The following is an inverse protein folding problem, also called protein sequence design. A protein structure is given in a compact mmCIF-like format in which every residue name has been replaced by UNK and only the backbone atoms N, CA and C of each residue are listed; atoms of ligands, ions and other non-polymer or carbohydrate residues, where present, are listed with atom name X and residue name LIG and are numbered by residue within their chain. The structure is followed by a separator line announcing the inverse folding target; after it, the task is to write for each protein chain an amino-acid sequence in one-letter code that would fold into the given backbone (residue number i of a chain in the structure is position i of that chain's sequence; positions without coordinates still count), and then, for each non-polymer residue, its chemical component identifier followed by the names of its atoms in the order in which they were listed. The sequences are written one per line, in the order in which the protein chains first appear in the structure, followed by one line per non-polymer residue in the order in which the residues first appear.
data_IF_182657699816
#
_entry.id   IF_182657699816
#
_cell.length_a   1.000
_cell.length_b   1.000
_cell.length_c   1.000
_cell.angle_alpha   90.00
_cell.angle_beta   90.00
_cell.angle_gamma   90.00
#
_symmetry.space_group_name_H-M   'P 1'
#
loop_
_entity.id
_entity.type
_entity.pdbx_description
1 polymer ?
#
# COMPACT_ATOMS: atom_id res chain seq x y z
N UNK A 1 -63.88 5.72 26.34
CA UNK A 1 -63.58 5.59 27.55
C UNK A 1 -62.74 4.27 27.76
N UNK A 2 -61.87 4.48 28.65
CA UNK A 2 -61.00 3.34 29.35
C UNK A 2 -59.64 3.66 28.86
N UNK A 3 -58.67 4.51 28.73
CA UNK A 3 -57.39 4.73 28.56
C UNK A 3 -56.42 3.69 29.70
N UNK A 4 -55.42 3.04 28.22
CA UNK A 4 -54.42 2.54 29.18
C UNK A 4 -53.20 2.95 29.48
N UNK A 5 -52.86 3.31 30.40
CA UNK A 5 -51.51 4.41 30.92
C UNK A 5 -50.61 3.13 31.17
N UNK A 6 -49.93 3.23 30.40
CA UNK A 6 -48.21 1.84 29.91
C UNK A 6 -47.01 2.64 31.08
N UNK A 7 -46.82 2.10 32.17
CA UNK A 7 -45.67 3.02 32.59
C UNK A 7 -44.57 2.18 32.34
N UNK A 8 -43.56 3.39 31.72
CA UNK A 8 -42.31 2.54 31.66
C UNK A 8 -41.45 2.51 32.49
N UNK A 9 -41.45 1.37 33.20
CA UNK A 9 -39.65 1.78 34.05
C UNK A 9 -38.18 1.18 33.85
N UNK A 10 -37.71 2.87 33.71
CA UNK A 10 -36.09 2.83 33.43
C UNK A 10 -35.50 2.18 34.50
N UNK A 11 -34.97 0.99 34.25
CA UNK A 11 -34.08 0.37 35.29
C UNK A 11 -32.79 1.13 34.60
N UNK A 12 -32.42 1.69 35.41
CA UNK A 12 -30.65 2.58 35.38
C UNK A 12 -29.96 1.60 36.08
N UNK A 13 -28.80 0.56 35.11
CA UNK A 13 -27.69 -0.01 35.78
C UNK A 13 -26.78 0.58 35.97
N UNK A 14 -26.46 0.76 37.44
CA UNK A 14 -25.10 1.97 37.26
C UNK A 14 -23.47 0.89 37.30
N UNK A 15 -23.20 1.22 36.17
CA UNK A 15 -21.84 0.67 35.87
C UNK A 15 -21.02 0.63 37.27
N UNK A 16 -20.48 0.14 37.95
CA UNK A 16 -19.21 0.86 38.91
C UNK A 16 -18.01 0.24 38.82
N UNK A 17 -17.59 1.55 37.77
CA UNK A 17 -16.02 1.64 37.97
C UNK A 17 -14.90 1.11 38.45
N UNK A 18 -14.35 0.35 38.29
CA UNK A 18 -13.32 -0.30 39.37
C UNK A 18 -12.48 0.72 39.31
N UNK A 19 -11.67 1.31 40.15
CA UNK A 19 -10.25 1.87 40.34
C UNK A 19 -9.14 0.80 40.37
N UNK A 20 -8.22 0.91 38.86
CA UNK A 20 -7.25 -0.19 38.81
C UNK A 20 -6.12 1.15 39.82
N UNK A 21 -5.49 0.47 41.54
CA UNK A 21 -4.20 1.19 41.41
C UNK A 21 -3.17 0.36 40.84
N UNK A 22 -2.43 1.62 40.63
CA UNK A 22 -1.19 1.29 39.68
C UNK A 22 -0.27 0.54 40.56
N UNK A 23 0.55 -0.32 39.54
CA UNK A 23 1.66 -1.16 40.78
C UNK A 23 2.70 0.13 40.23
N UNK A 24 3.23 -0.02 41.97
CA UNK A 24 4.24 0.87 42.71
C UNK A 24 5.29 -0.23 42.15
N UNK A 25 6.47 1.07 41.70
CA UNK A 25 7.64 -0.21 41.15
C UNK A 25 8.51 -1.28 42.25
N UNK A 26 8.91 -1.81 41.99
CA UNK A 26 9.27 -2.47 43.14
C UNK A 26 11.17 -3.18 42.51
N UNK A 27 11.84 -2.78 43.20
CA UNK A 27 13.16 -2.84 43.78
C UNK A 27 14.37 -3.03 41.91
N UNK A 28 15.22 -2.80 41.78
CA UNK A 28 16.67 -2.17 41.04
C UNK A 28 16.78 -3.78 41.44
N UNK A 29 16.91 -4.42 40.34
CA UNK A 29 17.63 -5.46 40.60
C UNK A 29 18.82 -5.10 39.67
N UNK A 30 20.05 -5.21 40.15
CA UNK A 30 21.42 -5.14 39.75
C UNK A 30 21.96 -5.98 38.19
N UNK A 31 21.32 -5.68 37.62
CA UNK A 31 21.79 -6.85 36.18
C UNK A 31 23.79 -6.39 36.05
N UNK A 32 24.40 -7.22 36.37
CA UNK A 32 25.68 -7.26 36.00
C UNK A 32 25.40 -6.70 34.03
N UNK A 33 26.22 -5.30 34.04
CA UNK A 33 26.55 -5.07 33.21
C UNK A 33 27.92 -5.89 31.97
N UNK A 34 27.74 -6.84 32.28
CA UNK A 34 28.68 -7.95 30.69
C UNK A 34 28.56 -7.15 29.40
N UNK A 35 29.47 -5.90 29.35
CA UNK A 35 30.06 -5.24 28.06
C UNK A 35 30.24 -6.62 27.29
N UNK A 36 29.85 -6.89 26.43
CA UNK A 36 30.64 -7.79 25.47
C UNK A 36 30.96 -7.37 24.21
N UNK A 37 31.63 -6.15 24.18
CA UNK A 37 32.31 -6.16 22.70
C UNK A 37 32.09 -6.53 21.66
N UNK A 38 31.23 -6.71 21.26
CA UNK A 38 30.78 -7.06 19.99
C UNK A 38 31.63 -6.30 18.94
N UNK A 39 32.77 -6.87 18.77
CA UNK A 39 33.57 -6.35 17.25
C UNK A 39 33.02 -6.19 16.38
N UNK A 40 32.21 -4.96 16.02
CA UNK A 40 31.81 -4.81 14.51
C UNK A 40 32.41 -5.29 13.66
N UNK A 41 32.62 -6.28 12.84
CA UNK A 41 33.18 -6.92 11.56
C UNK A 41 32.18 -5.73 10.58
N UNK A 42 32.26 -5.00 9.55
CA UNK A 42 32.21 -4.09 8.98
C UNK A 42 31.71 -5.59 7.65
N UNK A 43 30.53 -5.65 7.27
CA UNK A 43 30.20 -6.69 6.27
C UNK A 43 30.47 -6.49 4.42
N UNK A 44 31.44 -6.62 3.74
CA UNK A 44 31.51 -6.40 2.98
C UNK A 44 31.12 -5.55 1.79
N UNK A 45 31.43 -4.74 1.82
CA UNK A 45 30.77 -3.69 1.02
C UNK A 45 30.76 -4.35 -0.45
N UNK A 46 28.99 -4.51 -1.01
CA UNK A 46 28.79 -5.02 -2.17
C UNK A 46 29.12 -3.99 -2.89
N UNK A 47 30.10 -4.54 -3.96
CA UNK A 47 30.10 -2.91 -5.04
C UNK A 47 28.61 -3.17 -6.39
N UNK A 48 28.00 -1.92 -6.61
CA UNK A 48 26.98 -2.31 -7.60
C UNK A 48 27.68 -1.26 -8.47
N UNK A 49 28.32 -1.82 -9.30
CA UNK A 49 28.91 -0.71 -10.67
C UNK A 49 28.17 -0.69 -11.74
N UNK A 50 27.41 0.69 -11.57
CA UNK A 50 26.34 0.61 -13.06
C UNK A 50 24.81 0.71 -12.29
N UNK A 51 24.52 -0.05 -11.23
CA UNK A 51 23.39 -0.36 -10.54
C UNK A 51 23.50 1.27 -9.37
N UNK A 52 21.84 1.40 -9.19
CA UNK A 52 21.34 2.23 -8.44
C UNK A 52 20.11 1.54 -7.52
N UNK A 53 19.99 2.29 -6.49
CA UNK A 53 19.01 1.86 -5.79
C UNK A 53 17.69 2.22 -6.51
N UNK A 54 16.21 1.73 -6.64
CA UNK A 54 15.61 1.76 -7.11
C UNK A 54 14.65 2.45 -5.91
N UNK A 55 14.08 4.01 -6.63
CA UNK A 55 12.97 4.75 -5.69
C UNK A 55 12.12 4.09 -5.26
N UNK A 56 11.23 3.83 -6.23
CA UNK A 56 9.66 2.58 -5.65
C UNK A 56 10.19 1.03 -4.75
N UNK A 57 11.54 0.37 -4.83
CA UNK A 57 11.71 -0.91 -4.29
C UNK A 57 12.76 -0.75 -3.64
N UNK A 58 13.27 -0.16 -3.97
CA UNK A 58 14.70 -0.02 -2.66
C UNK A 58 15.73 -0.73 -2.96
N UNK A 59 15.50 -2.23 -4.33
CA UNK A 59 16.46 -3.18 -4.61
C UNK A 59 17.67 -2.22 -5.86
N UNK A 60 18.40 -3.20 -6.05
CA UNK A 60 19.40 -2.83 -7.02
C UNK A 60 18.69 -3.05 -9.00
N UNK A 61 18.82 -1.60 -9.41
CA UNK A 61 18.70 -1.46 -10.80
C UNK A 61 19.76 -1.13 -11.21
N UNK A 62 19.69 -1.57 -12.86
CA UNK A 62 20.54 -0.81 -13.90
C UNK A 62 20.44 0.76 -13.78
N UNK A 63 21.03 1.43 -13.83
CA UNK A 63 20.74 2.68 -13.67
C UNK A 63 20.33 3.88 -14.82
N UNK A 64 20.14 3.32 -15.72
CA UNK A 64 19.87 3.61 -17.12
C UNK A 64 18.14 3.33 -17.04
N UNK A 65 17.69 2.15 -16.46
CA UNK A 65 16.43 1.77 -16.52
C UNK A 65 15.80 2.67 -15.30
N UNK A 66 16.76 3.09 -14.13
CA UNK A 66 16.02 3.82 -13.06
C UNK A 66 15.68 5.57 -13.79
N UNK A 67 16.45 5.52 -14.82
CA UNK A 67 15.69 7.21 -15.13
C UNK A 67 14.97 6.73 -15.79
N UNK A 68 14.03 5.70 -16.54
CA UNK A 68 13.14 5.66 -17.36
C UNK A 68 11.98 6.43 -16.18
N UNK A 69 11.28 7.09 -16.56
CA UNK A 69 9.84 7.60 -16.44
C UNK A 69 8.64 6.34 -16.22
N UNK A 70 8.17 6.19 -15.17
CA UNK A 70 7.23 4.79 -14.63
C UNK A 70 6.30 4.84 -15.76
N UNK A 71 5.70 3.80 -15.69
CA UNK A 71 4.31 3.20 -16.66
C UNK A 71 3.36 2.64 -15.10
N UNK A 72 2.33 3.36 -15.15
CA UNK A 72 0.98 2.97 -14.35
C UNK A 72 0.43 2.20 -15.38
N UNK A 73 -0.10 0.53 -15.19
CA UNK A 73 -1.30 0.34 -16.08
C UNK A 73 -2.60 -0.19 -15.27
N UNK A 74 -3.82 0.14 -15.34
CA UNK A 74 -4.83 0.01 -14.90
C UNK A 74 -5.23 -2.02 -14.91
N UNK A 75 -5.19 -2.52 -14.17
CA UNK A 75 -5.40 -4.16 -14.59
C UNK A 75 -6.31 -4.59 -13.70
N UNK A 76 -7.47 -5.44 -14.37
CA UNK A 76 -8.59 -6.00 -14.11
C UNK A 76 -8.19 -7.39 -12.78
N UNK A 77 -8.93 -6.91 -11.39
CA UNK A 77 -8.96 -7.77 -10.40
C UNK A 77 -9.89 -8.71 -10.31
N UNK A 78 -10.37 -9.47 -11.25
CA UNK A 78 -11.73 -10.35 -11.15
C UNK A 78 -11.41 -11.54 -11.63
N UNK A 79 -12.25 -12.71 -11.01
CA UNK A 79 -11.91 -14.17 -11.06
C UNK A 79 -11.74 -14.49 -12.45
N UNK A 80 -12.38 -14.14 -13.31
CA UNK A 80 -12.94 -14.26 -14.90
C UNK A 80 -11.28 -13.80 -15.57
N UNK A 81 -10.49 -13.03 -14.71
CA UNK A 81 -9.88 -12.54 -15.56
C UNK A 81 -7.89 -12.95 -15.13
N UNK A 82 -7.64 -14.05 -14.68
CA UNK A 82 -6.82 -14.56 -14.13
C UNK A 82 -6.72 -15.80 -15.30
N UNK A 83 -5.16 -16.19 -15.50
CA UNK A 83 -3.97 -15.30 -14.80
C UNK A 83 -4.00 -14.20 -15.49
N UNK A 84 -3.66 -12.91 -14.52
CA UNK A 84 -3.24 -11.67 -14.56
C UNK A 84 -1.82 -11.73 -15.34
N UNK A 85 -1.68 -10.73 -16.34
CA UNK A 85 -0.35 -10.81 -17.03
C UNK A 85 0.88 -9.88 -16.39
N UNK A 86 2.14 -10.32 -16.23
CA UNK A 86 2.80 -9.03 -15.72
C UNK A 86 2.78 -8.44 -14.15
N UNK A 87 1.55 -8.77 -13.59
CA UNK A 87 1.39 -8.21 -12.41
C UNK A 87 3.09 -8.68 -11.23
N UNK A 88 3.05 -9.77 -11.28
CA UNK A 88 4.36 -10.01 -10.53
C UNK A 88 5.44 -8.91 -10.61
N UNK A 89 6.14 -8.39 -11.94
CA UNK A 89 6.92 -7.58 -12.25
C UNK A 89 6.52 -6.00 -11.74
N UNK A 90 4.79 -5.44 -11.12
CA UNK A 90 5.00 -5.03 -10.36
C UNK A 90 6.20 -4.08 -8.92
N UNK A 91 6.77 -3.01 -9.42
CA UNK A 91 7.14 -2.08 -8.69
C UNK A 91 6.42 -1.74 -7.32
N UNK A 92 4.97 -1.48 -8.39
CA UNK A 92 3.75 -0.78 -6.72
C UNK A 92 2.72 -1.29 -7.44
N UNK A 93 1.63 -1.73 -6.59
CA UNK A 93 0.27 -2.27 -6.76
C UNK A 93 -0.55 -1.23 -5.85
N UNK A 94 -1.58 -0.45 -6.15
CA UNK A 94 -2.94 -0.14 -5.60
C UNK A 94 -3.80 -1.14 -5.85
N UNK A 95 -4.51 -1.70 -4.75
CA UNK A 95 -5.63 -2.02 -4.82
C UNK A 95 -6.97 -0.82 -4.48
N UNK A 96 -7.96 -0.38 -5.28
CA UNK A 96 -8.94 0.21 -4.83
C UNK A 96 -10.12 -0.38 -5.06
N UNK A 97 -11.33 -0.65 -4.65
CA UNK A 97 -12.98 -0.39 -4.96
C UNK A 97 -13.08 -0.02 -5.94
N UNK A 98 -13.89 -0.39 -6.92
CA UNK A 98 -14.83 0.24 -8.18
C UNK A 98 -15.85 -0.46 -8.07
N UNK A 99 -16.84 0.08 -9.03
CA UNK A 99 -18.07 -0.41 -9.62
C UNK A 99 -18.39 -1.83 -9.63
N UNK A 100 -20.18 -2.31 -8.54
CA UNK A 100 -19.96 -3.60 -9.18
C UNK A 100 -19.46 -4.56 -7.54
N UNK A 101 -18.94 -4.03 -6.74
CA UNK A 101 -18.25 -4.92 -5.43
C UNK A 101 -16.94 -5.14 -5.96
N UNK A 102 -16.11 -4.72 -6.88
CA UNK A 102 -15.38 -5.75 -7.58
C UNK A 102 -14.04 -4.32 -7.10
N UNK A 103 -12.48 -4.85 -7.08
CA UNK A 103 -11.28 -4.17 -6.85
C UNK A 103 -11.08 -4.21 -8.32
N UNK A 104 -9.85 -3.41 -8.11
CA UNK A 104 -8.96 -2.82 -9.99
C UNK A 104 -7.95 -2.34 -9.43
N UNK A 105 -6.96 -2.94 -9.98
CA UNK A 105 -5.28 -2.94 -9.69
C UNK A 105 -4.86 -1.89 -10.66
N UNK A 106 -4.00 -0.88 -9.94
CA UNK A 106 -3.27 0.24 -10.77
C UNK A 106 -1.96 -0.30 -10.49
N UNK A 107 -1.36 -1.19 -11.13
CA UNK A 107 0.67 -1.50 -11.01
C UNK A 107 1.43 -0.37 -12.34
N UNK A 108 2.33 -0.14 -11.19
CA UNK A 108 3.43 0.97 -11.75
C UNK A 108 4.93 -0.13 -11.66
N UNK A 109 5.08 0.31 -12.92
CA UNK A 109 6.53 -0.40 -13.22
C UNK A 109 7.50 0.83 -13.59
N UNK A 110 9.24 0.68 -13.23
CA UNK A 110 10.10 1.38 -14.22
C UNK A 110 10.73 0.50 -15.29
N UNK A 111 10.67 -0.58 -15.02
CA UNK A 111 11.49 -1.27 -16.04
C UNK A 111 10.69 -2.40 -16.85
N UNK A 112 9.40 -1.44 -17.20
CA UNK A 112 8.56 -1.90 -18.37
C UNK A 112 9.05 -2.27 -19.45
N UNK A 113 10.07 -2.24 -19.87
CA UNK A 113 11.33 -2.47 -21.21
C UNK A 113 10.92 -3.89 -21.54
N UNK A 114 11.00 -4.53 -20.32
CA UNK A 114 11.45 -5.94 -20.03
C UNK A 114 10.27 -6.88 -20.05
N UNK A 115 8.57 -6.50 -19.56
CA UNK A 115 7.90 -6.80 -19.84
C UNK A 115 7.24 -7.42 -21.20
N UNK A 116 7.25 -8.44 -21.44
CA UNK A 116 6.85 -9.54 -22.44
C UNK A 116 5.19 -8.89 -22.61
N UNK A 117 4.52 -9.10 -21.68
CA UNK A 117 2.83 -8.87 -21.64
C UNK A 117 2.22 -7.84 -20.20
N UNK A 118 1.29 -7.11 -20.04
CA UNK A 118 0.91 -7.14 -19.28
C UNK A 118 -0.63 -6.45 -19.29
N UNK A 119 -1.69 -6.95 -18.13
CA UNK A 119 -2.85 -7.10 -19.07
C UNK A 119 -4.06 -8.13 -17.81
N UNK A 120 -5.14 -8.17 -18.03
CA UNK A 120 -6.32 -7.72 -19.05
C UNK A 120 -5.78 -5.73 -18.17
N UNK A 121 -6.00 -4.57 -19.31
CA UNK A 121 -5.86 -3.46 -19.14
C UNK A 121 -7.20 -2.98 -19.24
N UNK A 122 -7.72 -2.15 -18.20
CA UNK A 122 -9.02 -1.46 -18.12
C UNK A 122 -9.19 0.16 -17.79
N UNK A 123 -10.21 0.38 -18.00
CA UNK A 123 -10.32 2.15 -18.06
C UNK A 123 -9.89 2.49 -16.07
N UNK A 124 -9.37 3.62 -16.22
CA UNK A 124 -9.08 4.12 -15.40
C UNK A 124 -10.02 4.86 -14.48
N UNK A 125 -10.28 5.09 -13.01
CA UNK A 125 -10.80 5.95 -12.10
C UNK A 125 -10.11 7.42 -11.69
N UNK A 126 -10.26 8.52 -11.96
CA UNK A 126 -9.90 9.79 -11.22
C UNK A 126 -9.32 9.05 -9.89
N UNK A 127 -9.87 8.88 -8.94
CA UNK A 127 -9.22 8.47 -8.02
C UNK A 127 -7.68 8.06 -7.98
N UNK A 128 -7.50 6.99 -9.61
CA UNK A 128 -5.89 6.14 -9.15
C UNK A 128 -5.03 7.51 -9.94
N UNK A 129 -5.41 8.15 -10.48
CA UNK A 129 -5.07 8.97 -11.47
C UNK A 129 -4.14 10.12 -10.03
N UNK A 130 -5.31 10.33 -9.07
CA UNK A 130 -4.54 10.95 -8.08
C UNK A 130 -3.24 9.83 -7.49
N UNK A 131 -3.30 9.11 -7.19
CA UNK A 131 -2.78 8.21 -6.50
C UNK A 131 -1.16 7.90 -7.09
N UNK A 132 -1.11 7.86 -8.67
CA UNK A 132 -0.72 8.09 -9.90
C UNK A 132 0.59 9.16 -9.94
N UNK A 133 -0.03 10.24 -9.26
CA UNK A 133 0.50 12.16 -9.31
C UNK A 133 1.75 11.59 -8.37
N UNK A 134 1.57 10.60 -7.52
CA UNK A 134 3.03 10.70 -6.23
C UNK A 134 4.58 10.35 -7.37
N UNK A 135 3.88 9.30 -8.29
CA UNK A 135 5.02 8.62 -8.80
C UNK A 135 5.54 9.68 -10.31
N UNK A 136 4.78 10.14 -10.76
CA UNK A 136 4.86 11.02 -12.03
C UNK A 136 4.77 9.79 -13.07
N UNK A 137 3.84 9.15 -13.03
CA UNK A 137 4.01 8.03 -14.46
C UNK A 137 3.55 8.72 -15.91
N UNK A 138 4.08 7.69 -16.46
CA UNK A 138 2.99 7.67 -17.46
C UNK A 138 1.94 6.45 -17.72
N UNK A 139 0.15 6.82 -17.79
CA UNK A 139 -0.75 6.91 -17.53
C UNK A 139 -1.43 5.65 -18.94
N UNK A 140 -1.23 4.56 -18.75
CA UNK A 140 -1.68 3.61 -19.74
C UNK A 140 -3.12 3.37 -19.36
N UNK A 141 -3.83 3.80 -20.01
CA UNK A 141 -5.33 3.76 -20.10
C UNK A 141 -6.22 3.98 -21.65
N UNK A 142 -6.89 2.63 -21.57
CA UNK A 142 -7.57 2.79 -22.71
C UNK A 142 -8.82 3.83 -22.64
N UNK A 143 -8.57 4.63 -23.09
CA UNK A 143 -9.01 6.06 -23.15
C UNK A 143 -10.50 5.61 -23.23
N UNK A 144 -11.70 6.12 -22.25
CA UNK A 144 -12.84 7.08 -22.40
C UNK A 144 -11.70 9.04 -23.01
N UNK A 145 -12.40 8.53 -23.49
CA UNK A 145 -11.92 10.14 -24.77
C UNK A 145 -12.67 11.62 -23.35
N UNK A 146 -12.99 11.35 -22.17
CA UNK A 146 -13.45 11.93 -21.45
C UNK A 146 -12.70 12.90 -20.52
N UNK A 147 -11.52 12.21 -20.44
CA UNK A 147 -10.34 12.33 -19.77
C UNK A 147 -8.96 13.57 -20.41
N UNK A 148 -9.30 13.44 -21.87
CA UNK A 148 -8.33 14.54 -22.35
C UNK A 148 -8.13 15.93 -22.29
N UNK A 149 -9.36 16.59 -21.56
CA UNK A 149 -9.57 17.91 -21.38
C UNK A 149 -8.91 18.18 -20.11
N UNK A 150 -8.55 17.60 -19.38
CA UNK A 150 -8.35 18.49 -17.65
C UNK A 150 -6.81 18.42 -17.92
N UNK A 151 -6.14 19.59 -18.46
CA UNK A 151 -4.94 20.11 -18.07
C UNK A 151 -3.97 20.11 -16.93
N UNK A 152 -3.21 18.98 -16.42
CA UNK A 152 -2.41 18.93 -15.46
C UNK A 152 -1.01 19.98 -15.64
#
# INVERSE_FOLDING_TARGET
MIGVVCAIAILSAGCKSKESEAPTPSSTQDVPAETAETEYQPEPVETHEGEVRSFYTGEWMDEKKAKNRPVAVMTENTHVTLPQYGIGNADIIYECPVEGGITRLMTIYQDYASLKKVGNVRSCRLYYVYFAKEFEPELVNPVSSAMEETDF
#
